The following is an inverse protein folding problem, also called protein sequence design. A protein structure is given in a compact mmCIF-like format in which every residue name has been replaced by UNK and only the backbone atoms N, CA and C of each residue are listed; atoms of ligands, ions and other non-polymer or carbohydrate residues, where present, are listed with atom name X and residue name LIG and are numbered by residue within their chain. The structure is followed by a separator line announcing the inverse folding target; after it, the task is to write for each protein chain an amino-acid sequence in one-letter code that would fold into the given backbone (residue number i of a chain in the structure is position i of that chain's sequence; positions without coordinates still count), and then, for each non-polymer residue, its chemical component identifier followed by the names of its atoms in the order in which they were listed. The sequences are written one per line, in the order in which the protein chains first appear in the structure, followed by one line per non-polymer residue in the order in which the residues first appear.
data_IF_230764732692
#
_entry.id   IF_230764732692
#
_cell.length_a   1.000
_cell.length_b   1.000
_cell.length_c   1.000
_cell.angle_alpha   90.00
_cell.angle_beta   90.00
_cell.angle_gamma   90.00
#
_symmetry.space_group_name_H-M   'P 1'
#
loop_
_entity.id
_entity.type
_entity.pdbx_description
1 polymer ?
#
# COMPACT_ATOMS: atom_id res chain seq x y z
N UNK A 1 23.57 42.53 1.89
CA UNK A 1 23.61 41.38 0.98
C UNK A 1 22.21 40.69 0.55
N UNK A 2 22.04 40.86 -0.40
CA UNK A 2 20.21 40.12 -0.37
C UNK A 2 20.05 38.53 -0.26
N UNK A 3 19.42 37.87 0.34
CA UNK A 3 19.76 36.50 -0.17
C UNK A 3 18.66 36.01 -0.41
N UNK A 4 18.35 36.46 -1.58
CA UNK A 4 17.28 35.79 -3.13
C UNK A 4 18.05 35.41 -3.96
N UNK A 5 19.04 34.55 -4.44
CA UNK A 5 19.34 34.24 -5.84
C UNK A 5 19.82 32.93 -5.85
N UNK A 6 19.21 31.90 -5.24
CA UNK A 6 19.47 30.06 -5.73
C UNK A 6 18.26 30.19 -5.85
N UNK A 7 18.49 29.81 -7.69
CA UNK A 7 16.93 29.16 -8.21
C UNK A 7 17.41 27.97 -7.06
N UNK A 8 15.74 27.46 -7.03
CA UNK A 8 15.61 26.50 -6.57
C UNK A 8 15.96 25.07 -7.04
N UNK A 9 17.29 24.53 -7.08
CA UNK A 9 17.86 23.32 -7.99
C UNK A 9 16.25 22.09 -7.31
N UNK A 10 16.02 21.33 -8.37
CA UNK A 10 15.22 20.22 -8.47
C UNK A 10 15.95 19.41 -7.84
N UNK A 11 15.79 18.74 -6.52
CA UNK A 11 16.65 18.03 -5.76
C UNK A 11 16.27 17.17 -5.71
N UNK A 12 15.68 16.29 -6.64
CA UNK A 12 15.49 14.78 -7.10
C UNK A 12 16.12 14.69 -7.84
N UNK A 13 17.57 13.43 -7.12
CA UNK A 13 18.02 12.71 -8.44
C UNK A 13 16.88 11.77 -9.59
N UNK A 14 17.65 11.13 -10.38
CA UNK A 14 16.47 10.62 -11.43
C UNK A 14 16.27 9.22 -11.05
N UNK A 15 16.20 8.40 -9.79
CA UNK A 15 15.43 7.27 -9.34
C UNK A 15 14.42 7.79 -8.11
N UNK A 16 13.77 9.00 -8.05
CA UNK A 16 12.82 9.70 -7.51
C UNK A 16 11.77 9.92 -8.16
N UNK A 17 10.66 9.06 -8.09
CA UNK A 17 9.17 9.06 -8.85
C UNK A 17 8.56 10.33 -8.04
N UNK A 18 8.40 11.44 -8.32
CA UNK A 18 7.11 12.40 -7.65
C UNK A 18 5.51 11.81 -8.18
N UNK A 19 4.56 12.29 -7.41
CA UNK A 19 3.50 11.34 -7.81
C UNK A 19 2.31 12.15 -8.04
N UNK A 20 2.62 13.30 -7.63
CA UNK A 20 1.83 14.91 -7.06
C UNK A 20 1.33 14.47 -5.52
N UNK A 21 0.87 15.38 -5.63
CA UNK A 21 -0.09 16.03 -3.93
C UNK A 21 0.76 15.20 -2.66
N UNK A 22 2.30 15.43 -3.03
CA UNK A 22 3.17 15.04 -1.64
C UNK A 22 3.61 13.52 -1.77
N UNK A 23 3.01 12.68 -2.46
CA UNK A 23 3.23 11.30 -2.28
C UNK A 23 4.53 11.31 -3.14
N UNK A 24 5.39 10.70 -2.82
CA UNK A 24 6.77 10.03 -3.72
C UNK A 24 7.59 8.81 -3.68
N UNK A 25 7.80 8.10 -4.82
CA UNK A 25 8.32 6.65 -4.44
C UNK A 25 9.56 7.24 -4.51
N UNK A 26 10.30 6.63 -3.70
CA UNK A 26 11.52 7.07 -3.02
C UNK A 26 12.59 5.53 -3.80
N UNK A 27 13.89 6.12 -3.54
CA UNK A 27 14.84 4.98 -4.00
C UNK A 27 15.10 3.86 -3.36
N UNK A 28 15.06 2.38 -3.94
CA UNK A 28 15.08 1.21 -3.56
C UNK A 28 14.02 0.31 -4.63
N UNK A 29 13.57 0.76 -5.56
CA UNK A 29 13.55 -0.06 -7.09
C UNK A 29 14.53 -0.96 -7.25
N UNK A 30 13.02 -1.82 -7.83
CA UNK A 30 13.88 -2.90 -8.89
C UNK A 30 14.98 -2.94 -10.24
N UNK A 31 15.91 -2.85 -10.12
CA UNK A 31 16.97 -2.78 -11.24
C UNK A 31 16.57 -2.94 -12.83
N UNK A 32 15.62 -4.47 -12.89
CA UNK A 32 15.12 -4.37 -14.21
C UNK A 32 13.64 -5.10 -13.44
N UNK A 33 12.74 -4.93 -14.87
CA UNK A 33 11.57 -4.83 -14.70
C UNK A 33 10.95 -6.40 -14.46
N UNK A 34 9.96 -6.93 -13.95
CA UNK A 34 10.06 -8.32 -13.26
C UNK A 34 8.39 -8.25 -13.98
N UNK A 35 7.89 -10.26 -14.20
CA UNK A 35 6.78 -10.34 -14.62
C UNK A 35 6.13 -10.80 -13.20
N UNK A 36 5.24 -10.10 -12.91
CA UNK A 36 3.99 -10.40 -11.32
C UNK A 36 3.70 -11.62 -11.43
N UNK A 37 3.52 -12.50 -10.94
CA UNK A 37 3.68 -13.73 -10.46
C UNK A 37 2.20 -14.14 -9.14
N UNK A 38 1.75 -15.25 -9.33
CA UNK A 38 0.89 -15.71 -8.40
C UNK A 38 -0.56 -14.52 -8.24
N UNK A 39 -0.94 -14.69 -6.98
CA UNK A 39 -2.68 -13.60 -6.82
C UNK A 39 -1.74 -12.44 -7.08
N UNK A 40 -0.74 -11.82 -7.18
CA UNK A 40 -0.30 -10.71 -7.51
C UNK A 40 -0.80 -9.99 -8.78
N UNK A 41 -0.49 -10.79 -9.98
CA UNK A 41 -0.55 -10.92 -11.01
C UNK A 41 -2.21 -10.61 -11.37
N UNK A 42 -3.04 -12.08 -10.80
CA UNK A 42 -4.59 -12.00 -11.09
C UNK A 42 -5.14 -10.28 -10.45
N UNK A 43 -4.94 -10.02 -9.86
CA UNK A 43 -4.65 -8.37 -8.67
C UNK A 43 -5.06 -7.71 -10.04
N UNK A 44 -3.61 -7.75 -10.70
CA UNK A 44 -3.10 -6.38 -11.29
C UNK A 44 -4.02 -6.98 -12.80
N UNK A 45 -4.19 -8.23 -13.23
CA UNK A 45 -4.89 -8.17 -14.22
C UNK A 45 -6.58 -7.82 -13.98
N UNK A 46 -7.06 -8.32 -12.52
CA UNK A 46 -8.35 -7.84 -12.39
C UNK A 46 -8.70 -6.29 -12.65
N UNK A 47 -7.20 -5.45 -12.19
CA UNK A 47 -7.48 -3.90 -11.57
C UNK A 47 -6.92 -3.62 -13.41
N UNK A 48 -6.50 -3.85 -14.26
CA UNK A 48 -6.51 -3.50 -15.35
C UNK A 48 -7.81 -3.84 -16.43
N UNK A 49 -8.50 -4.46 -15.58
CA UNK A 49 -9.78 -5.43 -17.00
C UNK A 49 -9.24 -6.25 -18.19
N UNK A 50 -7.96 -6.35 -17.85
CA UNK A 50 -7.57 -7.23 -19.06
C UNK A 50 -6.38 -8.24 -17.79
N UNK A 51 -5.74 -9.33 -19.06
CA UNK A 51 -4.57 -10.18 -18.52
C UNK A 51 -3.53 -9.23 -18.49
N UNK A 52 -2.74 -9.45 -17.73
CA UNK A 52 -1.19 -8.70 -17.40
C UNK A 52 -0.25 -9.64 -18.04
N UNK A 53 0.18 -8.84 -19.13
CA UNK A 53 1.67 -9.71 -19.56
C UNK A 53 2.72 -8.21 -19.33
N UNK A 54 2.43 -7.55 -18.54
CA UNK A 54 3.15 -6.39 -19.08
C UNK A 54 4.69 -6.39 -17.71
N UNK A 55 5.09 -6.58 -17.73
CA UNK A 55 6.60 -6.23 -16.88
C UNK A 55 6.40 -5.23 -16.30
N UNK A 56 6.51 -5.06 -14.84
CA UNK A 56 7.12 -3.75 -13.84
C UNK A 56 7.50 -3.87 -12.98
N UNK A 57 8.18 -2.50 -12.72
CA UNK A 57 9.62 -2.36 -11.82
C UNK A 57 8.44 -2.35 -10.04
N UNK A 58 9.03 -2.88 -8.79
CA UNK A 58 8.39 -3.04 -8.17
C UNK A 58 9.53 -1.57 -6.98
N UNK A 59 8.55 -1.29 -6.47
CA UNK A 59 9.46 0.31 -5.25
C UNK A 59 8.96 -0.18 -4.08
N UNK A 60 9.66 -0.22 -3.20
CA UNK A 60 10.17 -0.76 -1.75
C UNK A 60 9.75 0.67 -0.69
N UNK A 61 9.48 1.59 -0.80
CA UNK A 61 9.28 2.89 -0.13
C UNK A 61 8.33 3.90 -0.96
N UNK A 62 7.45 4.20 -0.02
CA UNK A 62 6.95 5.46 -0.59
C UNK A 62 6.74 6.80 0.88
N UNK A 63 7.28 7.74 0.25
CA UNK A 63 6.76 9.15 1.12
C UNK A 63 5.35 9.02 0.76
N UNK A 64 4.90 9.17 2.20
CA UNK A 64 3.31 10.05 2.04
C UNK A 64 3.73 11.54 2.34
N UNK A 65 2.25 12.24 2.22
CA UNK A 65 2.14 13.70 2.30
C UNK A 65 2.07 14.25 3.58
N UNK A 66 2.16 13.55 4.82
CA UNK A 66 2.42 13.60 6.08
C UNK A 66 4.14 13.54 6.17
N UNK A 67 4.79 13.53 5.39
CA UNK A 67 6.31 12.83 5.64
C UNK A 67 6.60 11.62 5.94
N UNK A 68 5.64 10.76 6.39
CA UNK A 68 5.90 9.12 6.66
C UNK A 68 6.58 8.33 5.60
N UNK A 69 7.40 7.57 6.04
CA UNK A 69 7.60 6.59 5.09
C UNK A 69 6.95 5.10 5.11
N UNK A 70 6.34 4.72 4.60
CA UNK A 70 6.11 3.18 3.77
C UNK A 70 6.31 2.67 3.50
N UNK A 71 6.86 1.22 4.19
CA UNK A 71 7.99 0.15 3.37
C UNK A 71 6.86 -0.70 2.66
N UNK A 72 7.36 -1.83 2.69
CA UNK A 72 7.05 -3.49 2.28
C UNK A 72 7.66 -4.70 2.50
N UNK A 73 6.68 -5.42 2.78
CA UNK A 73 6.85 -6.85 2.35
C UNK A 73 7.89 -7.30 1.36
N UNK A 74 7.93 -7.01 0.28
CA UNK A 74 8.81 -7.39 -0.18
C UNK A 74 10.55 -7.15 0.15
N UNK A 75 10.81 -5.81 0.38
CA UNK A 75 11.98 -5.69 1.24
C UNK A 75 12.15 -6.03 2.49
N UNK A 76 11.17 -5.17 3.33
CA UNK A 76 11.55 -5.42 4.85
C UNK A 76 11.85 -6.87 5.06
N UNK A 77 11.07 -8.21 5.06
CA UNK A 77 11.02 -9.16 5.36
C UNK A 77 12.32 -10.11 5.02
N UNK A 78 13.24 -9.49 4.03
CA UNK A 78 14.47 -9.69 3.45
C UNK A 78 15.56 -9.72 4.72
N UNK A 79 15.20 -8.79 5.39
CA UNK A 79 16.01 -8.60 6.62
C UNK A 79 15.38 -9.83 8.10
N UNK A 80 17.08 -9.53 8.75
CA UNK A 80 16.91 -10.50 10.25
C UNK A 80 15.76 -9.49 11.22
N UNK A 81 14.66 -10.79 11.45
CA UNK A 81 13.78 -9.75 12.42
C UNK A 81 14.08 -8.70 13.27
N UNK A 82 15.37 -8.22 14.13
CA UNK A 82 15.59 -7.83 15.18
C UNK A 82 15.71 -6.56 14.01
N UNK A 83 16.57 -6.21 12.36
CA UNK A 83 16.01 -5.09 11.99
C UNK A 83 14.89 -4.91 11.10
N UNK A 84 14.18 -5.17 11.47
CA UNK A 84 12.45 -5.19 10.75
C UNK A 84 12.10 -3.92 11.48
N UNK A 85 12.04 -2.70 10.13
CA UNK A 85 11.28 -1.67 10.97
C UNK A 85 10.27 -1.62 10.58
N UNK A 86 8.98 -1.90 11.43
CA UNK A 86 7.50 -2.57 11.02
C UNK A 86 6.82 -1.09 10.23
N UNK A 87 6.76 -0.87 8.43
CA UNK A 87 6.43 0.29 8.12
C UNK A 87 5.61 -0.43 6.83
N UNK A 88 5.25 -1.36 6.59
CA UNK A 88 4.68 -1.86 5.60
C UNK A 88 2.61 -1.94 5.81
N UNK A 89 3.02 -2.23 6.74
CA UNK A 89 1.05 -1.60 7.12
C UNK A 89 0.65 -0.15 7.13
N UNK A 90 -0.27 -0.03 6.19
CA UNK A 90 -1.00 1.13 6.14
C UNK A 90 -2.63 1.52 5.93
N UNK A 91 -3.06 2.42 6.67
CA UNK A 91 -4.13 3.13 7.00
C UNK A 91 -4.49 3.19 5.43
N UNK A 92 -5.90 3.11 4.93
CA UNK A 92 -6.41 3.15 3.25
C UNK A 92 -7.52 3.71 3.55
N UNK A 93 -7.94 4.70 2.93
CA UNK A 93 -9.52 5.58 3.24
C UNK A 93 -9.97 5.33 1.62
N UNK A 94 -10.70 4.46 1.02
CA UNK A 94 -11.64 4.45 0.08
C UNK A 94 -11.96 6.02 -0.44
N UNK A 95 -11.41 6.50 -1.83
CA UNK A 95 -12.31 7.54 -2.58
C UNK A 95 -13.14 6.41 -3.25
N UNK A 96 -13.69 7.88 -3.54
CA UNK A 96 -15.27 8.11 -4.14
C UNK A 96 -15.31 7.01 -5.60
N UNK A 97 -14.17 7.60 -6.41
CA UNK A 97 -13.87 7.25 -8.05
C UNK A 97 -12.70 6.55 -8.34
N UNK A 98 -12.40 5.74 -7.38
CA UNK A 98 -11.96 4.46 -7.50
C UNK A 98 -13.07 2.96 -7.94
N UNK A 99 -12.46 2.84 -8.92
CA UNK A 99 -12.80 1.29 -9.76
C UNK A 99 -13.47 0.11 -8.91
N UNK A 100 -14.84 0.07 -9.08
CA UNK A 100 -16.22 -0.92 -8.54
C UNK A 100 -15.53 -2.11 -7.66
N UNK A 101 -14.38 -2.60 -7.54
CA UNK A 101 -14.10 -3.71 -7.18
C UNK A 101 -13.77 -3.20 -5.63
N UNK A 102 -13.05 -1.93 -5.14
CA UNK A 102 -12.50 -1.43 -4.03
C UNK A 102 -14.46 -1.20 -3.21
N UNK A 103 -15.66 -0.14 -3.88
CA UNK A 103 -16.65 -0.38 -3.48
C UNK A 103 -17.46 -1.68 -2.96
N UNK A 104 -17.21 -2.41 -3.41
CA UNK A 104 -17.97 -4.17 -3.29
C UNK A 104 -16.98 -4.64 -2.13
N UNK A 105 -15.85 -4.32 -1.76
CA UNK A 105 -15.08 -5.48 -1.06
C UNK A 105 -15.34 -4.25 0.44
N UNK A 106 -15.51 -3.19 0.36
CA UNK A 106 -15.61 -2.01 1.71
C UNK A 106 -16.99 -2.05 2.23
N UNK A 107 -18.02 -2.50 1.36
CA UNK A 107 -19.43 -2.10 1.85
C UNK A 107 -19.88 -3.61 2.73
N UNK A 108 -19.90 -3.25 4.29
CA UNK A 108 -20.19 -3.76 5.13
C UNK A 108 -19.43 -3.11 6.55
N UNK A 109 -20.57 -2.22 7.23
CA UNK A 109 -19.72 -1.69 8.53
C UNK A 109 -19.61 -0.55 8.86
N UNK A 110 -20.47 0.26 9.55
CA UNK A 110 -20.47 1.53 9.75
C UNK A 110 -19.24 2.46 10.04
N UNK A 111 -19.32 3.66 9.88
CA UNK A 111 -18.60 4.78 10.38
C UNK A 111 -17.54 4.88 9.57
N UNK A 112 -17.20 5.70 8.80
CA UNK A 112 -16.08 6.08 8.11
C UNK A 112 -14.61 5.45 8.36
N UNK A 113 -14.46 4.45 7.66
CA UNK A 113 -13.73 3.13 8.10
C UNK A 113 -12.17 2.90 7.18
N UNK A 114 -11.51 3.83 8.20
CA UNK A 114 -9.72 3.31 7.54
C UNK A 114 -9.71 2.10 8.05
N UNK A 115 -9.41 1.10 7.03
CA UNK A 115 -8.78 0.01 6.96
C UNK A 115 -7.19 0.08 6.77
N UNK A 116 -6.84 -1.21 8.05
CA UNK A 116 -5.13 -1.51 7.87
C UNK A 116 -5.19 -2.49 6.67
N UNK A 117 -4.14 -2.33 5.81
CA UNK A 117 -3.07 -3.55 4.80
C UNK A 117 -2.09 -3.77 5.18
N UNK A 118 -1.32 -5.02 4.62
CA UNK A 118 0.15 -5.02 4.15
C UNK A 118 0.25 -5.01 2.56
N UNK A 119 1.42 -3.69 2.51
CA UNK A 119 1.70 -3.31 1.25
C UNK A 119 2.72 -4.74 0.82
N UNK A 120 2.79 -5.00 0.24
CA UNK A 120 3.73 -6.23 -0.67
C UNK A 120 4.77 -5.64 -1.44
N UNK A 121 4.31 -4.22 -2.40
CA UNK A 121 5.07 -3.81 -3.37
C UNK A 121 4.24 -2.59 -3.88
N UNK A 122 4.65 -1.55 -3.85
CA UNK A 122 4.48 -0.27 -5.05
C UNK A 122 4.79 -0.80 -6.61
N UNK A 123 3.98 -0.33 -7.27
CA UNK A 123 4.54 0.01 -8.84
C UNK A 123 3.41 0.88 -9.74
N UNK A 124 4.12 1.30 -10.58
CA UNK A 124 3.35 2.10 -12.02
C UNK A 124 2.53 1.27 -12.94
N UNK A 125 1.26 1.15 -13.11
CA UNK A 125 0.89 0.52 -14.14
C UNK A 125 0.76 1.43 -15.48
N UNK A 126 0.63 1.02 -16.68
CA UNK A 126 0.71 1.94 -17.99
C UNK A 126 -0.81 1.40 -18.24
N UNK A 127 -1.89 2.17 -18.47
CA UNK A 127 -3.71 2.11 -18.21
C UNK A 127 -3.84 3.00 -19.19
N UNK A 128 -4.57 2.50 -20.39
CA UNK A 128 -5.11 3.49 -21.50
C UNK A 128 -6.39 4.64 -21.25
N UNK A 129 -6.22 5.68 -21.48
CA UNK A 129 -6.92 6.82 -21.09
C UNK A 129 -8.44 6.58 -21.62
N UNK A 130 -9.39 6.86 -20.95
CA UNK A 130 -10.57 6.87 -21.07
C UNK A 130 -11.27 8.25 -21.98
N UNK A 131 -11.21 8.13 -22.95
CA UNK A 131 -11.48 9.23 -24.18
C UNK A 131 -10.98 8.90 -25.63
N UNK A 132 -11.57 9.97 -26.45
CA UNK A 132 -11.00 10.03 -27.78
C UNK A 132 -9.91 10.15 -28.02
N UNK A 133 -8.83 8.99 -27.83
CA UNK A 133 -7.29 8.72 -28.34
C UNK A 133 -6.64 7.34 -27.18
N UNK A 134 -5.72 7.18 -28.22
CA UNK A 134 -5.28 5.94 -27.59
C UNK A 134 -3.91 6.90 -26.84
N UNK A 135 -4.13 7.28 -26.11
CA UNK A 135 -3.28 8.03 -25.11
C UNK A 135 -2.77 7.22 -23.63
N UNK A 136 -2.10 6.91 -23.22
CA UNK A 136 -1.70 6.09 -22.23
C UNK A 136 -1.01 6.77 -20.99
N UNK A 137 -2.01 6.13 -19.77
CA UNK A 137 -1.36 7.00 -18.41
C UNK A 137 -0.43 6.04 -17.40
N UNK A 138 0.11 6.87 -16.64
CA UNK A 138 0.64 6.51 -15.61
C UNK A 138 0.13 5.99 -14.34
N UNK A 139 -0.94 5.21 -13.93
CA UNK A 139 -1.38 4.80 -12.49
C UNK A 139 -0.34 4.38 -11.69
N UNK A 140 -0.07 4.98 -10.64
CA UNK A 140 0.84 4.86 -9.36
C UNK A 140 -0.32 4.30 -8.64
N UNK A 141 -0.08 2.77 -8.30
CA UNK A 141 -0.29 1.21 -6.81
C UNK A 141 0.19 0.92 -6.31
N UNK A 142 -0.63 0.54 -5.24
CA UNK A 142 0.11 -0.62 -4.13
C UNK A 142 -0.77 -1.78 -4.51
N UNK A 143 0.01 -3.11 -4.66
CA UNK A 143 0.12 -4.22 -4.27
C UNK A 143 -0.22 -4.54 -2.74
N UNK A 144 -1.42 -5.06 -2.22
CA UNK A 144 -1.75 -5.19 -0.87
C UNK A 144 -2.32 -6.32 -0.80
N UNK A 145 -2.47 -7.14 0.52
CA UNK A 145 -2.98 -8.42 1.23
C UNK A 145 -3.95 -7.87 2.38
N UNK A 146 -5.36 -7.93 2.63
CA UNK A 146 -5.83 -7.34 3.34
C UNK A 146 -6.24 -8.13 4.46
N UNK A 147 -6.47 -7.25 5.62
CA UNK A 147 -6.49 -7.73 7.12
C UNK A 147 -8.29 -8.20 7.26
N UNK A 148 -8.37 -9.30 8.19
CA UNK A 148 -9.58 -9.29 8.37
C UNK A 148 -9.94 -8.13 9.07
N UNK A 149 -11.48 -8.36 9.59
CA UNK A 149 -12.04 -7.31 10.56
C UNK A 149 -11.23 -7.84 12.07
N UNK A 150 -11.15 -6.97 12.94
CA UNK A 150 -10.61 -7.23 14.29
C UNK A 150 -11.67 -8.40 15.37
N UNK A 151 -11.10 -9.22 15.79
CA UNK A 151 -11.23 -9.87 16.38
C UNK A 151 -12.59 -9.52 17.44
N UNK A 152 -13.92 -9.71 17.42
CA UNK A 152 -14.92 -9.11 18.62
C UNK A 152 -14.70 -9.73 19.70
N UNK A 153 -14.03 -10.54 20.18
CA UNK A 153 -13.67 -11.92 21.13
C UNK A 153 -12.29 -10.43 22.12
N UNK A 154 -11.39 -10.88 21.18
CA UNK A 154 -10.15 -9.90 21.65
C UNK A 154 -10.54 -8.54 21.79
N UNK A 155 -11.32 -7.54 20.76
CA UNK A 155 -11.97 -6.18 21.42
C UNK A 155 -12.84 -6.40 22.39
N UNK A 156 -13.23 -7.47 22.55
CA UNK A 156 -14.35 -6.85 23.57
C UNK A 156 -13.72 -7.24 25.01
N UNK A 157 -13.26 -7.97 24.89
CA UNK A 157 -12.05 -8.37 26.29
C UNK A 157 -10.93 -7.93 26.38
N UNK A 158 -10.44 -6.21 25.55
CA UNK A 158 -9.86 -5.64 25.98
C UNK A 158 -10.25 -4.14 26.38
N UNK A 159 -11.87 -4.40 26.26
CA UNK A 159 -12.71 -3.16 26.49
C UNK A 159 -12.16 -2.22 25.52
N UNK A 160 -12.65 -2.31 24.01
CA UNK A 160 -12.26 -1.84 23.11
C UNK A 160 -11.09 -1.24 22.09
N UNK A 161 -9.91 -1.76 23.36
CA UNK A 161 -8.29 -1.00 23.14
C UNK A 161 -7.75 -1.94 22.24
N UNK A 162 -8.17 -3.06 21.88
CA UNK A 162 -6.91 -4.04 20.81
C UNK A 162 -7.49 -4.34 20.11
N UNK A 163 -6.76 -4.11 18.80
CA UNK A 163 -7.35 -4.08 17.15
C UNK A 163 -6.62 -4.94 16.91
N UNK A 164 -6.72 -6.34 17.18
CA UNK A 164 -6.51 -7.56 16.07
C UNK A 164 -7.18 -8.00 15.01
N UNK A 165 -5.91 -8.27 14.44
CA UNK A 165 -6.51 -8.61 12.65
C UNK A 165 -6.04 -10.43 12.32
N UNK A 166 -6.65 -10.94 11.80
CA UNK A 166 -5.59 -12.02 10.76
C UNK A 166 -4.85 -11.26 9.40
N UNK A 167 -3.67 -11.52 9.15
CA UNK A 167 -3.66 -11.05 7.59
C UNK A 167 -4.41 -12.49 6.52
N UNK A 168 -4.78 -12.10 5.79
CA UNK A 168 -5.78 -12.78 4.70
C UNK A 168 -4.69 -13.19 3.38
N UNK A 169 -3.60 -14.40 3.63
CA UNK A 169 -2.77 -14.45 3.31
C UNK A 169 -3.55 -14.66 1.28
N UNK A 170 -4.86 -15.43 1.03
CA UNK A 170 -5.39 -14.97 -0.34
C UNK A 170 -5.54 -14.00 -0.94
N UNK A 171 -6.13 -13.05 -0.17
CA UNK A 171 -7.16 -11.77 -0.05
C UNK A 171 -5.95 -10.48 -0.76
N UNK A 172 -5.29 -11.02 -2.17
CA UNK A 172 -4.56 -9.82 -2.68
C UNK A 172 -4.93 -8.79 -3.44
N UNK A 173 -4.91 -7.28 -3.16
CA UNK A 173 -5.45 -6.34 -4.17
C UNK A 173 -4.68 -5.24 -4.21
N UNK A 174 -4.97 -4.66 -5.79
CA UNK A 174 -4.52 -3.63 -6.00
C UNK A 174 -5.11 -2.02 -5.54
N UNK A 175 -4.27 -1.26 -4.96
CA UNK A 175 -5.03 -0.45 -4.44
C UNK A 175 -4.33 0.77 -5.18
N UNK A 176 -4.86 2.32 -5.32
CA UNK A 176 -3.84 3.29 -5.81
C UNK A 176 -2.96 4.33 -4.26
N UNK A 177 -1.52 4.49 -4.51
CA UNK A 177 -1.12 4.92 -3.58
C UNK A 177 -1.93 5.92 -2.75
N UNK A 178 -2.89 6.86 -3.28
CA UNK A 178 -3.09 8.05 -2.96
C UNK A 178 -4.47 8.23 -2.05
N UNK A 179 -4.81 6.72 -1.78
CA UNK A 179 -5.77 6.37 -1.00
C UNK A 179 -5.11 6.17 0.29
N UNK A 180 -3.81 5.99 0.34
CA UNK A 180 -2.65 5.23 1.77
C UNK A 180 -2.92 6.48 2.54
N UNK A 181 -3.43 6.99 3.41
CA UNK A 181 -3.42 8.48 4.79
C UNK A 181 -2.03 7.96 5.05
N UNK A 182 -1.71 6.69 6.10
CA UNK A 182 -0.67 6.79 7.20
C UNK A 182 -0.05 5.34 7.14
N UNK A 183 1.06 5.44 7.83
CA UNK A 183 1.78 4.42 8.04
C UNK A 183 1.22 3.42 9.86
N UNK A 184 0.80 2.47 9.88
CA UNK A 184 0.53 1.16 10.95
C UNK A 184 1.82 0.65 11.82
N UNK A 185 2.06 0.76 13.14
CA UNK A 185 2.68 -0.11 13.73
C UNK A 185 1.72 -1.44 14.11
N UNK A 186 1.76 -2.87 13.33
CA UNK A 186 1.82 -3.81 13.96
C UNK A 186 2.42 -4.85 14.11
N UNK A 187 1.95 -5.47 15.25
CA UNK A 187 3.17 -6.56 15.68
C UNK A 187 2.32 -8.07 15.79
N UNK A 188 2.90 -8.96 15.25
CA UNK A 188 2.52 -10.52 15.10
C UNK A 188 2.93 -10.77 16.59
N UNK A 189 1.34 -11.10 17.24
CA UNK A 189 1.72 -11.74 18.86
C UNK A 189 0.53 -13.19 18.51
N UNK A 190 0.83 -13.89 19.26
CA UNK A 190 0.07 -15.48 19.68
C UNK A 190 -0.63 -15.37 20.69
N UNK A 191 -2.12 -15.00 20.40
CA UNK A 191 -2.98 -14.75 21.41
C UNK A 191 -3.82 -16.12 22.02
N UNK A 192 -3.86 -16.49 23.37
CA UNK A 192 -5.01 -17.74 23.86
C UNK A 192 -6.03 -17.99 23.10
N UNK A 193 -6.06 -19.31 22.74
CA UNK A 193 -7.75 -19.30 21.86
C UNK A 193 -8.08 -18.93 20.67
N UNK A 194 -7.23 -17.69 19.71
CA UNK A 194 -7.11 -17.45 18.81
C UNK A 194 -5.81 -17.57 17.87
N UNK A 195 -4.99 -17.49 18.49
CA UNK A 195 -3.94 -18.03 17.51
C UNK A 195 -2.93 -16.73 17.00
N UNK A 196 -2.30 -16.78 16.29
CA UNK A 196 -1.52 -15.57 15.74
C UNK A 196 -2.62 -14.62 14.81
N UNK A 197 -2.06 -13.33 15.40
CA UNK A 197 -3.08 -12.11 15.11
C UNK A 197 -2.17 -11.04 15.30
N UNK A 198 -2.33 -10.13 13.97
CA UNK A 198 -1.29 -9.00 14.18
C UNK A 198 -2.16 -7.71 14.82
N UNK A 199 -1.65 -7.41 16.37
CA UNK A 199 -2.42 -6.35 17.00
C UNK A 199 -1.64 -4.49 16.29
N UNK A 200 -2.81 -3.60 16.30
CA UNK A 200 -2.45 -2.77 16.03
C UNK A 200 -1.93 -2.02 17.36
N UNK A 201 -0.58 -1.11 17.24
CA UNK A 201 0.45 -0.59 18.27
C UNK A 201 0.22 1.08 17.11
N UNK A 202 -1.15 2.15 17.87
CA UNK A 202 -0.44 3.09 17.74
C UNK A 202 0.24 3.70 18.76
#
# INVERSE_FOLDING_TARGET
MVPSLCPEKTLFPSTVADLDNGYILLRKRDRRPVFPQGLASVAISNYLGQPSTTKIYRWARLRLPNGQIARTAWRELLRAPDQIRPARFVKVCPKTNHSYVLTHIFQVVLAETTRVVEVQYFTRLAVRAEGPGDAWIWKNVAVVTMFSPPSPTLFKLSYQTVYACQRLEDDVHVIDVTSITGVVGMALHRFPDVGYCYFMVE
#
